data_IF_949275217956
#
_entry.id   IF_949275217956
#
_cell.length_a   1.000
_cell.length_b   1.000
_cell.length_c   1.000
_cell.angle_alpha   90.00
_cell.angle_beta   90.00
_cell.angle_gamma   90.00
#
_symmetry.space_group_name_H-M   'P 1'
#
loop_
_entity.id
_entity.type
_entity.pdbx_description
1 polymer ?
#
# COMPACT_ATOMS: atom_id res chain seq x y z
N UNK A 1 27.02 27.05 40.08
CA UNK A 1 28.59 27.08 39.03
C UNK A 1 29.06 28.70 39.57
N UNK A 2 30.06 28.75 40.14
CA UNK A 2 30.40 29.99 40.07
C UNK A 2 31.06 30.94 38.94
N UNK A 3 30.80 32.04 38.26
CA UNK A 3 30.81 32.11 37.15
C UNK A 3 32.31 33.06 37.32
N UNK A 4 33.14 32.84 36.58
CA UNK A 4 34.42 33.88 36.82
C UNK A 4 35.05 34.14 36.11
N UNK A 5 34.33 35.64 36.38
CA UNK A 5 33.79 37.11 35.93
C UNK A 5 35.58 38.20 35.87
N UNK A 6 36.43 37.54 36.54
CA UNK A 6 37.43 38.21 36.70
C UNK A 6 39.21 37.86 36.39
N UNK A 7 39.03 36.63 35.99
CA UNK A 7 40.09 35.40 35.63
C UNK A 7 41.43 36.89 34.32
N UNK A 8 42.04 37.54 34.63
CA UNK A 8 43.09 38.14 33.93
C UNK A 8 44.20 37.20 33.49
N UNK A 9 44.52 35.71 34.49
CA UNK A 9 45.72 34.77 34.24
C UNK A 9 45.30 33.39 34.45
N UNK A 10 45.51 32.33 33.56
CA UNK A 10 44.95 31.18 33.43
C UNK A 10 45.81 29.92 32.80
N UNK A 11 46.62 29.27 33.61
CA UNK A 11 47.36 28.66 32.66
C UNK A 11 47.29 27.02 33.39
N UNK A 12 46.74 26.54 32.23
CA UNK A 12 46.45 25.01 32.78
C UNK A 12 47.56 23.94 31.74
N UNK A 13 48.50 24.37 31.28
CA UNK A 13 49.45 23.37 30.44
C UNK A 13 49.94 22.62 31.03
N UNK A 14 50.49 21.21 30.84
CA UNK A 14 51.04 20.26 31.16
C UNK A 14 50.57 19.25 32.06
N UNK A 15 48.72 19.02 32.12
CA UNK A 15 48.00 18.39 32.94
C UNK A 15 47.56 17.76 31.94
N UNK A 16 46.69 17.06 32.96
CA UNK A 16 46.05 15.93 32.24
C UNK A 16 44.02 15.85 31.67
N UNK A 17 44.24 17.28 31.23
CA UNK A 17 42.74 17.98 31.16
C UNK A 17 41.67 17.28 29.52
N UNK A 18 40.84 16.66 30.07
CA UNK A 18 39.92 15.74 28.92
C UNK A 18 38.73 16.82 28.32
N UNK A 19 38.14 16.85 27.46
CA UNK A 19 37.29 17.05 27.03
C UNK A 19 37.13 18.88 26.25
N UNK A 20 35.49 19.60 26.18
CA UNK A 20 35.77 20.63 25.56
C UNK A 20 36.43 22.09 26.07
N UNK A 21 37.33 22.54 25.27
CA UNK A 21 37.46 24.19 25.97
C UNK A 21 36.09 25.43 25.92
N UNK A 22 36.00 25.69 26.67
CA UNK A 22 34.59 26.40 26.77
C UNK A 22 34.86 27.70 26.24
N UNK A 23 34.39 28.03 25.06
CA UNK A 23 33.96 28.98 23.93
C UNK A 23 33.71 30.35 24.60
N UNK A 24 33.01 30.39 25.85
CA UNK A 24 32.53 31.60 26.28
C UNK A 24 33.53 32.66 27.05
N UNK A 25 33.21 34.11 27.88
CA UNK A 25 34.27 34.20 28.83
C UNK A 25 34.53 33.66 29.55
N UNK A 26 35.61 33.92 30.56
CA UNK A 26 36.95 34.46 30.10
C UNK A 26 37.23 33.66 29.06
N UNK A 27 37.68 32.60 28.88
CA UNK A 27 38.54 31.29 28.23
C UNK A 27 38.31 31.57 26.67
N UNK A 28 37.23 32.55 26.02
CA UNK A 28 37.60 32.98 24.92
C UNK A 28 38.93 34.42 24.84
N UNK A 29 39.28 34.40 25.62
CA UNK A 29 40.30 35.61 25.72
C UNK A 29 41.78 35.14 25.83
N UNK A 30 42.06 33.87 26.03
CA UNK A 30 43.05 33.18 26.01
C UNK A 30 43.83 31.87 24.77
N UNK A 31 44.84 32.56 25.01
CA UNK A 31 45.75 31.68 23.70
C UNK A 31 46.40 30.38 24.04
N UNK A 32 46.41 29.63 23.04
CA UNK A 32 46.33 28.24 23.32
C UNK A 32 47.77 27.67 23.60
N UNK A 33 48.86 28.45 24.00
CA UNK A 33 49.92 28.37 25.24
C UNK A 33 49.48 27.95 26.75
N UNK A 34 47.97 28.45 27.25
CA UNK A 34 47.23 28.23 28.37
C UNK A 34 46.94 26.78 28.04
N UNK A 35 46.74 25.97 27.67
CA UNK A 35 46.25 24.98 27.15
C UNK A 35 47.16 23.44 26.79
N UNK A 36 48.33 23.93 26.55
CA UNK A 36 49.39 23.08 25.65
C UNK A 36 49.51 22.07 26.32
N UNK A 37 49.81 20.54 26.20
CA UNK A 37 50.43 19.45 26.66
C UNK A 37 48.66 18.66 27.40
N UNK A 38 47.82 19.08 27.20
CA UNK A 38 46.64 18.29 27.55
C UNK A 38 46.22 17.81 26.25
N UNK A 39 46.08 16.39 25.83
CA UNK A 39 46.33 15.49 24.54
C UNK A 39 44.83 15.58 24.25
N UNK A 40 44.49 15.08 25.36
CA UNK A 40 42.27 15.07 25.21
C UNK A 40 41.58 16.24 25.15
N UNK A 41 42.10 17.28 25.19
CA UNK A 41 41.62 18.42 24.71
C UNK A 41 40.83 18.66 23.66
N UNK A 42 39.83 19.52 22.97
CA UNK A 42 39.20 19.74 21.89
C UNK A 42 39.18 20.91 22.07
N UNK A 43 38.75 21.43 20.76
CA UNK A 43 37.72 22.71 20.97
C UNK A 43 38.03 23.46 19.86
N UNK A 44 37.26 25.19 19.74
CA UNK A 44 37.01 26.24 18.39
C UNK A 44 38.85 25.93 18.25
N UNK A 45 38.99 26.64 17.04
CA UNK A 45 40.32 26.41 15.92
C UNK A 45 41.57 27.56 16.36
N UNK A 46 40.67 28.29 16.77
CA UNK A 46 41.41 29.23 17.36
C UNK A 46 42.57 28.76 18.47
N UNK A 47 42.44 27.79 19.18
CA UNK A 47 43.20 27.12 20.18
C UNK A 47 44.76 26.05 19.45
N UNK A 48 44.10 25.74 18.60
CA UNK A 48 45.13 25.21 17.32
C UNK A 48 45.17 23.30 17.87
N UNK A 49 43.92 23.16 18.24
CA UNK A 49 44.11 21.70 18.77
C UNK A 49 42.93 20.87 17.80
N UNK A 50 42.18 19.60 18.03
CA UNK A 50 41.54 18.79 17.27
C UNK A 50 40.12 19.93 17.56
N UNK A 51 39.18 19.73 16.97
CA UNK A 51 38.18 20.12 16.79
C UNK A 51 37.58 19.06 17.32
N UNK A 52 36.60 19.42 18.45
CA UNK A 52 35.38 18.57 19.74
C UNK A 52 34.55 17.79 18.08
N UNK A 53 34.46 16.32 18.25
CA UNK A 53 33.77 15.57 17.65
C UNK A 53 32.09 15.79 18.26
N UNK A 54 31.92 16.66 18.47
CA UNK A 54 29.97 16.91 18.61
C UNK A 54 29.52 16.03 17.36
N UNK A 55 28.19 15.44 17.93
CA UNK A 55 27.42 14.89 16.93
C UNK A 55 27.01 16.41 15.91
N UNK A 56 27.15 16.50 14.72
CA UNK A 56 26.72 17.67 14.03
C UNK A 56 25.30 17.36 13.50
N UNK A 57 24.34 17.41 14.60
CA UNK A 57 23.13 17.31 14.54
C UNK A 57 22.70 18.57 15.47
N UNK A 58 23.39 19.50 15.49
CA UNK A 58 22.60 21.39 15.34
C UNK A 58 21.77 21.85 14.28
N UNK A 59 21.22 20.99 13.75
CA UNK A 59 19.90 21.02 12.63
C UNK A 59 19.33 22.36 13.82
N UNK A 60 19.19 23.44 13.35
CA UNK A 60 18.57 24.84 14.09
C UNK A 60 16.70 23.71 14.60
N UNK A 61 16.29 24.51 15.59
CA UNK A 61 15.20 24.51 15.95
C UNK A 61 13.90 24.13 15.27
N UNK A 62 14.08 24.69 13.78
CA UNK A 62 12.99 24.26 13.33
C UNK A 62 12.66 23.12 12.42
N UNK A 63 13.68 22.11 12.12
CA UNK A 63 14.17 20.71 11.45
C UNK A 63 13.52 19.87 13.02
N UNK A 64 13.03 19.93 14.24
CA UNK A 64 12.39 19.18 14.75
C UNK A 64 11.29 19.12 15.09
N UNK A 65 10.50 20.72 14.92
CA UNK A 65 9.03 20.52 14.84
C UNK A 65 8.94 20.29 13.43
N UNK A 66 9.72 20.43 11.75
CA UNK A 66 9.14 19.77 10.95
C UNK A 66 9.15 18.26 11.00
N UNK A 67 10.04 17.53 11.86
CA UNK A 67 9.94 15.76 12.17
C UNK A 67 8.82 15.57 12.54
N UNK A 68 8.27 16.37 13.29
CA UNK A 68 7.05 16.18 14.46
C UNK A 68 5.53 16.24 13.49
N UNK A 69 5.62 17.56 12.72
CA UNK A 69 4.41 18.21 12.58
C UNK A 69 4.08 17.62 11.15
N UNK A 70 5.08 17.39 10.10
CA UNK A 70 4.86 16.61 8.79
C UNK A 70 4.22 15.24 9.01
N UNK A 71 4.94 14.33 9.71
CA UNK A 71 4.11 13.04 10.13
C UNK A 71 2.86 13.10 10.55
N UNK A 72 2.34 14.67 11.66
CA UNK A 72 1.36 14.73 11.68
C UNK A 72 0.01 14.51 10.88
N UNK A 73 0.58 15.75 10.34
CA UNK A 73 -0.19 16.21 8.89
C UNK A 73 -0.38 15.01 7.90
N UNK A 74 0.27 13.86 7.79
CA UNK A 74 -0.11 13.15 6.79
C UNK A 74 -0.68 11.99 7.35
N UNK A 75 -0.62 11.90 8.45
CA UNK A 75 -1.92 11.17 9.59
C UNK A 75 -2.57 11.81 9.65
N UNK A 76 -3.51 13.00 9.60
CA UNK A 76 -4.64 13.52 9.42
C UNK A 76 -5.01 13.32 8.32
N UNK A 77 -4.70 13.78 7.18
CA UNK A 77 -4.48 13.98 5.88
C UNK A 77 -5.12 12.33 5.51
N UNK A 78 -4.06 11.69 5.65
CA UNK A 78 -4.96 10.23 5.28
C UNK A 78 -6.23 9.49 5.91
N UNK A 79 -6.47 10.33 7.26
CA UNK A 79 -7.58 9.94 7.96
C UNK A 79 -8.67 10.24 7.43
N UNK A 80 -8.78 11.21 7.19
CA UNK A 80 -10.09 12.50 6.15
C UNK A 80 -10.08 11.78 4.75
N UNK A 81 -8.99 11.63 4.15
CA UNK A 81 -9.44 10.46 2.73
C UNK A 81 -9.78 9.60 3.20
N UNK A 82 -9.25 8.84 4.11
CA UNK A 82 -10.40 7.47 4.56
C UNK A 82 -11.41 7.45 4.71
N UNK A 83 -11.72 8.60 5.75
CA UNK A 83 -13.43 8.48 6.17
C UNK A 83 -14.46 9.30 4.66
N UNK A 84 -13.81 10.17 4.19
CA UNK A 84 -14.29 10.41 2.40
C UNK A 84 -14.56 9.67 1.74
N UNK A 85 -13.49 8.56 1.78
CA UNK A 85 -13.81 7.58 0.68
C UNK A 85 -14.63 6.50 1.30
N UNK A 86 -14.55 6.81 2.41
CA UNK A 86 -15.54 5.30 3.46
C UNK A 86 -16.81 5.93 3.27
N UNK A 87 -17.27 7.79 3.45
CA UNK A 87 -18.50 8.28 2.75
C UNK A 87 -18.84 8.32 1.37
N UNK A 88 -17.76 8.14 0.35
CA UNK A 88 -18.62 8.04 -0.82
C UNK A 88 -18.58 6.29 -1.08
N UNK A 89 -17.96 5.79 -0.74
CA UNK A 89 -18.69 3.89 -0.94
C UNK A 89 -19.82 4.01 -0.39
N UNK A 90 -19.86 4.60 1.33
CA UNK A 90 -21.57 4.22 1.42
C UNK A 90 -22.16 5.14 0.85
N UNK A 91 -21.92 5.95 0.30
CA UNK A 91 -23.08 6.78 -0.65
C UNK A 91 -23.42 6.05 -1.61
N UNK A 92 -22.52 5.69 -2.29
CA UNK A 92 -22.48 4.75 -3.51
C UNK A 92 -23.09 3.25 -3.03
N UNK A 93 -22.96 2.88 -1.80
CA UNK A 93 -23.77 1.56 -1.63
C UNK A 93 -24.82 2.49 -0.46
N UNK A 94 -25.39 3.42 -0.33
CA UNK A 94 -27.18 3.97 -0.63
C UNK A 94 -26.80 4.32 -1.73
N UNK A 95 -27.05 3.76 -2.68
CA UNK A 95 -27.73 3.46 -4.19
C UNK A 95 -28.84 1.81 -3.53
N UNK A 96 -29.95 2.26 -3.11
CA UNK A 96 -30.98 1.48 -2.38
C UNK A 96 -30.73 0.16 -1.90
N UNK A 97 -31.11 -0.21 -1.18
CA UNK A 97 -30.85 -1.67 -0.32
C UNK A 97 -31.38 -2.88 -1.71
N UNK A 98 -30.01 -3.27 -2.55
CA UNK A 98 -30.34 -4.64 -3.07
C UNK A 98 -30.85 -5.69 -1.75
N UNK A 99 -32.24 -6.39 -2.37
CA UNK A 99 -32.77 -7.08 -1.53
C UNK A 99 -31.05 -7.63 -0.95
N UNK A 100 -31.41 -8.17 0.50
CA UNK A 100 -30.64 -8.84 1.12
C UNK A 100 -29.40 -10.49 0.49
N UNK A 101 -28.19 -10.00 0.67
CA UNK A 101 -27.72 -11.23 -0.07
C UNK A 101 -28.19 -12.57 0.54
N UNK A 102 -29.04 -12.82 0.21
CA UNK A 102 -29.25 -14.40 0.72
C UNK A 102 -27.88 -15.34 -0.24
N UNK A 103 -27.54 -16.42 0.69
CA UNK A 103 -26.52 -16.73 0.18
C UNK A 103 -26.75 -17.20 -1.23
N UNK A 104 -25.63 -16.96 -2.22
CA UNK A 104 -25.98 -16.83 -3.95
C UNK A 104 -26.33 -18.51 -3.89
N UNK A 105 -27.57 -19.35 -3.69
CA UNK A 105 -28.08 -20.99 -3.91
C UNK A 105 -27.98 -21.05 -5.54
N UNK A 106 -26.80 -21.45 -5.66
CA UNK A 106 -26.48 -21.82 -7.26
C UNK A 106 -27.28 -23.04 -7.20
N UNK A 107 -28.41 -22.57 -7.94
CA UNK A 107 -29.52 -23.67 -7.67
C UNK A 107 -29.03 -24.29 -8.92
N UNK A 108 -28.76 -25.94 -8.56
CA UNK A 108 -27.96 -26.64 -9.87
C UNK A 108 -29.42 -27.16 -10.25
N UNK A 109 -29.29 -26.84 -11.74
CA UNK A 109 -30.55 -27.37 -12.96
C UNK A 109 -29.95 -28.46 -13.84
N UNK A 110 -30.72 -29.23 -13.72
CA UNK A 110 -30.60 -30.65 -14.40
C UNK A 110 -30.45 -30.41 -16.04
N UNK A 111 -29.66 -31.31 -16.58
CA UNK A 111 -29.96 -30.81 -17.98
C UNK A 111 -30.92 -31.10 -18.77
N UNK A 112 -32.13 -32.37 -18.13
CA UNK A 112 -33.08 -32.52 -18.35
C UNK A 112 -34.26 -31.18 -18.16
N UNK A 113 -34.00 -30.64 -17.26
CA UNK A 113 -34.83 -29.36 -16.87
C UNK A 113 -34.53 -28.11 -18.13
N UNK A 114 -33.24 -28.05 -18.15
CA UNK A 114 -32.88 -27.20 -19.32
C UNK A 114 -33.52 -27.50 -20.81
N UNK A 115 -33.28 -28.72 -21.03
CA UNK A 115 -34.02 -29.45 -22.24
C UNK A 115 -35.12 -29.07 -22.56
N UNK A 116 -36.30 -29.18 -21.79
CA UNK A 116 -37.59 -29.12 -21.46
C UNK A 116 -37.57 -27.58 -21.42
N UNK A 117 -37.17 -26.92 -20.74
CA UNK A 117 -37.27 -25.55 -20.34
C UNK A 117 -37.00 -24.78 -22.39
N UNK A 118 -35.89 -25.31 -22.63
CA UNK A 118 -35.56 -24.41 -24.30
C UNK A 118 -36.66 -25.60 -25.06
N UNK A 119 -37.14 -26.15 -25.19
CA UNK A 119 -38.28 -26.93 -25.81
C UNK A 119 -37.14 -27.49 -26.88
N UNK A 120 -36.12 -28.44 -25.98
CA UNK A 120 -34.84 -29.22 -27.06
C UNK A 120 -34.11 -28.61 -27.32
N UNK A 121 -33.78 -26.82 -27.12
CA UNK A 121 -32.87 -26.73 -28.21
C UNK A 121 -33.85 -25.92 -29.31
N UNK A 122 -35.08 -25.45 -29.90
CA UNK A 122 -35.68 -25.86 -30.86
C UNK A 122 -35.99 -24.21 -31.46
N UNK A 123 -35.37 -24.11 -32.60
CA UNK A 123 -35.41 -22.76 -33.14
C UNK A 123 -36.64 -21.63 -32.40
N UNK A 124 -37.76 -22.23 -32.18
CA UNK A 124 -38.70 -21.50 -32.22
C UNK A 124 -38.40 -20.48 -30.64
N UNK A 125 -37.63 -21.13 -29.86
CA UNK A 125 -36.77 -20.37 -28.59
C UNK A 125 -35.90 -20.03 -28.94
N UNK A 126 -35.14 -19.55 -29.80
CA UNK A 126 -33.89 -19.10 -30.32
C UNK A 126 -33.71 -17.76 -30.57
N UNK A 127 -33.02 -17.03 -29.44
CA UNK A 127 -32.97 -15.35 -29.50
C UNK A 127 -32.08 -14.71 -29.92
N UNK A 128 -30.49 -15.48 -30.01
CA UNK A 128 -29.29 -15.29 -30.96
C UNK A 128 -28.11 -16.09 -31.28
N UNK A 129 -27.65 -16.09 -32.29
CA UNK A 129 -26.83 -16.71 -32.67
C UNK A 129 -25.27 -15.85 -32.56
N UNK A 130 -24.14 -16.03 -31.95
CA UNK A 130 -23.01 -15.30 -32.09
C UNK A 130 -21.79 -16.57 -31.94
N UNK A 131 -20.85 -15.95 -32.56
CA UNK A 131 -19.62 -16.73 -32.80
C UNK A 131 -19.37 -17.95 -31.78
N UNK A 132 -19.77 -17.57 -30.49
CA UNK A 132 -19.63 -18.62 -29.31
C UNK A 132 -20.50 -19.91 -29.08
N UNK A 133 -21.49 -19.17 -29.73
CA UNK A 133 -22.66 -20.72 -29.50
C UNK A 133 -24.20 -19.65 -29.91
N UNK A 134 -25.24 -20.36 -29.35
CA UNK A 134 -26.97 -20.03 -29.68
C UNK A 134 -27.07 -19.81 -28.25
N UNK A 135 -28.23 -19.08 -28.42
CA UNK A 135 -29.23 -18.08 -26.97
C UNK A 135 -29.96 -18.90 -27.80
N UNK A 136 -30.78 -19.47 -26.59
CA UNK A 136 -32.23 -19.80 -26.23
C UNK A 136 -32.83 -19.07 -25.11
N UNK A 137 -34.07 -19.09 -25.58
CA UNK A 137 -35.19 -18.57 -24.72
C UNK A 137 -35.33 -20.07 -23.19
N UNK A 138 -35.19 -19.79 -21.99
CA UNK A 138 -35.83 -21.02 -21.54
C UNK A 138 -37.04 -20.19 -20.97
N UNK A 139 -38.15 -21.72 -20.67
CA UNK A 139 -39.01 -21.47 -19.64
C UNK A 139 -39.36 -22.59 -18.79
N UNK A 140 -38.23 -22.40 -17.26
CA UNK A 140 -38.80 -23.67 -16.35
C UNK A 140 -39.85 -24.01 -15.84
N UNK A 141 -40.84 -25.03 -15.08
CA UNK A 141 -41.88 -25.45 -14.40
C UNK A 141 -41.99 -24.50 -13.04
N UNK A 142 -41.55 -23.88 -12.58
CA UNK A 142 -41.29 -22.78 -11.53
C UNK A 142 -42.10 -21.31 -12.45
N UNK A 143 -42.06 -21.15 -13.74
CA UNK A 143 -42.35 -19.75 -14.41
C UNK A 143 -40.91 -19.30 -14.47
N UNK A 144 -39.82 -19.88 -13.86
CA UNK A 144 -38.69 -19.14 -14.19
C UNK A 144 -37.86 -18.81 -15.74
N UNK A 145 -38.08 -17.88 -16.25
CA UNK A 145 -37.35 -17.55 -17.89
C UNK A 145 -36.23 -16.91 -17.86
N UNK A 146 -35.14 -17.80 -18.37
CA UNK A 146 -33.58 -17.33 -18.77
C UNK A 146 -33.35 -17.60 -19.90
N UNK A 147 -31.92 -17.24 -20.47
CA UNK A 147 -31.10 -17.26 -21.47
C UNK A 147 -30.05 -18.22 -21.32
N UNK A 148 -30.89 -19.25 -22.08
CA UNK A 148 -29.72 -20.85 -21.73
C UNK A 148 -28.94 -20.36 -23.45
N UNK A 149 -27.33 -20.19 -22.93
CA UNK A 149 -26.28 -20.54 -24.02
C UNK A 149 -25.66 -22.01 -23.90
N UNK A 150 -26.09 -22.24 -25.70
CA UNK A 150 -25.45 -23.64 -25.39
C UNK A 150 -24.65 -23.42 -26.68
N UNK A 151 -22.98 -23.87 -25.65
CA UNK A 151 -21.65 -22.99 -26.86
C UNK A 151 -21.37 -24.06 -27.74
N UNK A 152 -21.19 -23.89 -28.96
CA UNK A 152 -20.49 -24.84 -30.17
C UNK A 152 -19.04 -24.92 -29.51
N UNK A 153 -18.79 -26.46 -28.99
CA UNK A 153 -17.41 -26.96 -28.57
C UNK A 153 -16.04 -27.33 -30.04
N UNK A 154 -16.72 -26.75 -31.19
CA UNK A 154 -15.66 -26.68 -32.31
C UNK A 154 -14.13 -26.28 -31.70
N UNK A 155 -13.85 -26.82 -31.15
CA UNK A 155 -12.50 -26.01 -30.13
C UNK A 155 -11.38 -26.10 -30.97
N UNK A 156 -11.55 -26.24 -32.20
CA UNK A 156 -10.25 -25.63 -32.76
C UNK A 156 -9.92 -24.05 -33.21
N UNK A 157 -10.38 -23.27 -32.62
CA UNK A 157 -9.99 -22.39 -32.91
C UNK A 157 -9.85 -21.00 -31.78
N UNK A 158 -9.78 -21.36 -30.53
CA UNK A 158 -9.42 -20.57 -29.17
C UNK A 158 -7.90 -21.32 -28.82
N UNK A 159 -7.72 -20.39 -28.97
CA UNK A 159 -5.71 -20.78 -28.24
C UNK A 159 -5.63 -20.68 -26.95
N UNK A 160 -6.39 -21.01 -26.45
CA UNK A 160 -6.78 -21.12 -24.61
C UNK A 160 -6.45 -22.44 -24.48
N UNK A 161 -6.29 -23.75 -25.45
CA UNK A 161 -5.50 -24.83 -25.09
C UNK A 161 -4.13 -24.55 -25.07
N UNK A 162 -3.13 -23.74 -25.56
CA UNK A 162 -1.61 -23.33 -25.33
C UNK A 162 -1.45 -22.91 -24.26
N UNK A 163 -1.35 -23.19 -23.11
CA UNK A 163 -0.57 -22.71 -22.09
C UNK A 163 -1.19 -23.21 -20.63
N UNK A 164 -0.92 -24.65 -20.42
CA UNK A 164 -1.45 -25.42 -19.40
C UNK A 164 0.18 -26.09 -19.59
N UNK A 165 1.42 -25.90 -19.84
CA UNK A 165 2.81 -26.52 -19.28
C UNK A 165 2.58 -26.76 -17.80
N UNK A 166 3.16 -27.75 -17.24
CA UNK A 166 2.88 -28.20 -15.79
C UNK A 166 3.29 -27.71 -14.35
N UNK A 167 4.50 -25.75 -14.77
CA UNK A 167 5.03 -25.49 -13.88
C UNK A 167 4.43 -24.13 -13.68
N UNK A 168 3.64 -23.71 -14.19
CA UNK A 168 2.71 -22.30 -13.83
C UNK A 168 1.20 -22.53 -13.13
N UNK A 169 1.47 -22.93 -12.12
CA UNK A 169 0.21 -23.41 -11.11
C UNK A 169 -0.56 -22.11 -10.46
N UNK A 170 0.12 -20.73 -10.42
CA UNK A 170 0.15 -19.66 -9.68
C UNK A 170 -0.71 -18.70 -10.59
N UNK A 171 -0.98 -18.97 -11.77
CA UNK A 171 -1.21 -17.26 -12.45
C UNK A 171 -2.80 -17.41 -12.59
N UNK A 172 -3.99 -17.10 -11.20
CA UNK A 172 -5.17 -17.02 -11.37
C UNK A 172 -5.40 -15.99 -12.34
N UNK A 173 -5.86 -16.05 -13.27
CA UNK A 173 -6.23 -15.09 -14.87
C UNK A 173 -7.58 -14.34 -13.97
N UNK A 174 -7.89 -13.30 -13.46
CA UNK A 174 -8.51 -12.57 -13.06
C UNK A 174 -9.72 -12.18 -14.34
N UNK A 175 -10.15 -13.26 -15.05
CA UNK A 175 -11.29 -13.15 -15.91
C UNK A 175 -12.51 -12.46 -14.82
N UNK A 176 -13.32 -11.37 -15.77
CA UNK A 176 -14.64 -11.13 -15.18
C UNK A 176 -15.46 -11.71 -15.92
N UNK A 177 -15.66 -13.05 -15.81
CA UNK A 177 -16.46 -13.94 -16.09
C UNK A 177 -17.97 -14.05 -15.94
N UNK A 178 -19.01 -14.10 -16.19
CA UNK A 178 -20.25 -14.85 -15.44
C UNK A 178 -20.00 -16.01 -15.32
N UNK A 179 -20.14 -17.14 -14.11
CA UNK A 179 -20.14 -18.01 -13.74
C UNK A 179 -21.47 -19.00 -14.75
N UNK A 180 -20.83 -19.21 -15.68
CA UNK A 180 -21.70 -20.39 -17.19
C UNK A 180 -21.43 -21.76 -16.53
N UNK A 181 -22.79 -22.73 -16.87
CA UNK A 181 -22.73 -23.94 -16.72
C UNK A 181 -22.61 -24.20 -17.66
N UNK A 182 -21.49 -25.54 -18.10
CA UNK A 182 -20.71 -26.51 -19.26
C UNK A 182 -21.36 -27.66 -19.11
N UNK A 183 -21.82 -28.15 -19.87
CA UNK A 183 -22.92 -29.26 -19.98
C UNK A 183 -21.92 -30.27 -20.50
N UNK A 184 -21.73 -31.45 -19.88
CA UNK A 184 -21.37 -32.62 -20.60
C UNK A 184 -21.19 -33.10 -21.90
N UNK A 185 -19.96 -32.93 -23.02
CA UNK A 185 -20.20 -33.58 -24.21
C UNK A 185 -20.83 -35.26 -24.13
N UNK A 186 -21.71 -34.75 -25.99
CA UNK A 186 -22.18 -36.19 -26.42
C UNK A 186 -20.58 -37.12 -26.01
#
# INVERSE_FOLDING_TARGET
MEKLEYLEYFNVSFNELIGEIPNGWPFKNFTSNFFIGNRELCGASQFKIKSCIGNTTRLSSNTKFLKYILPSIAVVLSLAITVVYLIRTHSRNTFLPAPSTSPVTIKRISYYEVLNATNKFGEERLIGRGSIGLMYKGIFSDGMIAAIKDFNLDLEDFGIAKLFTEDQKNSITKTLGTIGYMAPGK
#
